data_IF_288047336182
#
_entry.id   IF_288047336182
#
_cell.length_a   1.000
_cell.length_b   1.000
_cell.length_c   1.000
_cell.angle_alpha   90.00
_cell.angle_beta   90.00
_cell.angle_gamma   90.00
#
_symmetry.space_group_name_H-M   'P 1'
#
loop_
_entity.id
_entity.type
_entity.pdbx_description
1 polymer ?
#
# COMPACT_ATOMS: atom_id res chain seq x y z
N UNK A 1 12.02 7.30 -6.70
CA UNK A 1 11.16 8.60 -5.77
C UNK A 1 10.19 8.05 -6.42
N UNK A 2 8.68 8.24 -6.20
CA UNK A 2 7.61 8.26 -6.38
C UNK A 2 7.17 9.43 -6.94
N UNK A 3 6.61 9.25 -8.82
CA UNK A 3 6.46 10.60 -9.34
C UNK A 3 5.30 11.21 -8.73
N UNK A 4 4.78 12.49 -8.95
CA UNK A 4 4.20 13.58 -7.99
C UNK A 4 2.09 13.05 -8.79
N UNK A 5 2.83 12.54 -10.13
CA UNK A 5 1.82 11.63 -10.74
C UNK A 5 1.00 10.39 -10.20
N UNK A 6 2.28 9.53 -9.67
CA UNK A 6 1.43 8.47 -8.97
C UNK A 6 0.79 8.96 -7.69
N UNK A 7 2.12 9.73 -6.52
CA UNK A 7 1.14 10.11 -5.44
C UNK A 7 0.02 10.90 -5.81
N UNK A 8 -0.47 11.34 -6.51
CA UNK A 8 -2.00 11.99 -6.77
C UNK A 8 -2.93 11.17 -7.31
N UNK A 9 -2.27 10.23 -7.40
CA UNK A 9 -3.35 8.72 -7.98
C UNK A 9 -3.90 7.94 -6.63
N UNK A 10 -3.09 8.22 -5.63
CA UNK A 10 -3.55 7.44 -4.23
C UNK A 10 -5.05 7.83 -4.35
N UNK A 11 -6.02 7.15 -4.55
CA UNK A 11 -7.65 7.19 -3.99
C UNK A 11 -7.50 7.69 -2.50
N UNK A 12 -8.20 9.18 -2.19
CA UNK A 12 -8.24 8.99 -0.61
C UNK A 12 -9.82 8.50 -0.55
N UNK A 13 -10.55 8.46 -1.56
CA UNK A 13 -11.85 7.61 -1.55
C UNK A 13 -11.92 6.19 -0.87
N UNK A 14 -11.04 5.60 -1.60
CA UNK A 14 -10.19 4.29 -1.10
C UNK A 14 -9.63 3.55 0.18
N UNK A 15 -8.35 4.86 0.49
CA UNK A 15 -7.85 4.86 1.77
C UNK A 15 -8.12 6.09 2.58
N UNK A 16 -7.63 5.99 3.65
CA UNK A 16 -7.71 6.77 4.75
C UNK A 16 -5.74 6.98 4.72
N UNK A 17 -5.46 8.26 4.10
CA UNK A 17 -4.00 8.42 3.96
C UNK A 17 -3.64 9.37 5.09
N UNK A 18 -2.10 8.59 5.49
CA UNK A 18 -1.67 9.01 6.77
C UNK A 18 -0.83 10.12 6.41
N UNK A 19 -0.07 9.31 5.34
CA UNK A 19 1.98 9.93 4.99
C UNK A 19 1.43 9.83 3.49
N UNK A 20 2.03 10.63 2.87
CA UNK A 20 2.04 11.04 1.31
C UNK A 20 3.75 11.99 1.14
N UNK A 21 4.49 11.00 0.94
CA UNK A 21 5.82 12.03 0.47
C UNK A 21 6.78 11.45 -0.73
N UNK A 22 7.91 11.53 -1.35
CA UNK A 22 8.05 11.15 -2.59
C UNK A 22 9.33 9.97 -2.62
N UNK A 23 9.30 9.56 -0.89
CA UNK A 23 9.63 7.95 -0.82
C UNK A 23 8.60 7.08 0.36
N UNK A 24 7.82 7.95 0.59
CA UNK A 24 6.89 6.72 1.76
C UNK A 24 5.84 6.88 1.61
N UNK A 25 4.66 6.60 1.51
CA UNK A 25 3.12 6.20 1.75
C UNK A 25 2.63 5.19 2.43
N UNK A 26 2.01 6.13 3.42
CA UNK A 26 1.57 5.09 4.22
C UNK A 26 -0.32 5.89 4.23
N UNK A 27 -1.09 4.14 3.95
CA UNK A 27 -2.18 4.21 3.90
C UNK A 27 -3.21 3.28 4.94
N UNK A 28 -4.09 3.36 5.44
CA UNK A 28 -4.85 2.50 5.82
C UNK A 28 -5.93 1.88 4.66
N UNK A 29 -6.87 1.02 4.18
CA UNK A 29 -7.52 0.49 3.29
C UNK A 29 -8.87 1.22 4.36
N UNK A 30 -9.81 1.62 3.89
CA UNK A 30 -11.16 1.88 4.69
C UNK A 30 -11.94 0.66 4.66
N UNK A 31 -11.37 -0.30 3.70
CA UNK A 31 -12.37 -1.47 3.56
C UNK A 31 -12.20 -2.70 4.41
N UNK A 32 -10.83 -2.54 4.81
CA UNK A 32 -9.80 -3.98 5.76
C UNK A 32 -9.39 -3.36 6.92
N UNK A 33 -9.17 -2.16 7.14
CA UNK A 33 -8.97 -1.51 8.32
C UNK A 33 -7.42 -1.75 8.75
N UNK A 34 -7.04 -2.52 7.81
CA UNK A 34 -5.06 -2.96 7.49
C UNK A 34 -4.46 -1.58 7.01
N UNK A 35 -3.10 -1.74 7.44
CA UNK A 35 -2.34 -0.57 7.68
C UNK A 35 -1.37 -1.15 6.54
N UNK A 36 -0.73 -0.35 5.76
CA UNK A 36 0.11 -0.05 4.36
C UNK A 36 1.27 0.87 4.41
N UNK A 37 2.13 0.39 3.88
CA UNK A 37 3.61 1.56 4.35
C UNK A 37 4.28 0.88 3.00
N UNK A 38 4.53 1.60 2.11
CA UNK A 38 5.08 1.86 0.70
C UNK A 38 6.47 2.64 0.43
N UNK A 39 7.56 2.05 -0.09
CA UNK A 39 8.79 2.40 0.71
C UNK A 39 9.30 2.72 -1.08
N UNK A 40 9.77 3.29 -1.80
CA UNK A 40 10.68 3.96 -2.91
C UNK A 40 12.00 3.55 -2.52
N UNK A 41 12.55 2.45 -3.62
CA UNK A 41 13.90 2.05 -3.50
C UNK A 41 15.14 2.93 -3.85
N UNK A 42 14.75 4.08 -4.87
CA UNK A 42 15.22 4.59 -5.70
C UNK A 42 16.01 3.20 -7.12
N UNK A 43 15.85 2.52 -6.91
CA UNK A 43 16.08 1.22 -8.38
C UNK A 43 15.00 0.88 -8.61
N UNK A 44 15.32 0.95 -10.02
CA UNK A 44 14.25 0.61 -10.78
C UNK A 44 14.20 -1.02 -11.06
N UNK A 45 12.95 -1.05 -11.84
CA UNK A 45 12.49 -2.86 -12.05
C UNK A 45 11.42 -3.58 -10.45
N UNK A 46 11.85 -4.64 -10.57
CA UNK A 46 10.55 -5.81 -9.15
C UNK A 46 10.92 -5.21 -7.88
N UNK A 47 12.29 -4.31 -7.49
CA UNK A 47 12.55 -3.52 -5.78
C UNK A 47 12.12 -2.58 -6.11
N UNK A 48 11.54 -1.49 -6.72
CA UNK A 48 11.42 -0.27 -6.92
C UNK A 48 10.33 0.10 -6.05
N UNK A 49 9.81 -0.42 -5.64
CA UNK A 49 8.56 -0.40 -4.10
C UNK A 49 8.50 -1.58 -3.23
N UNK A 50 8.79 -1.50 -1.76
CA UNK A 50 8.79 -2.21 -0.84
C UNK A 50 7.36 -2.17 -0.32
N UNK A 51 6.84 -3.21 -0.04
CA UNK A 51 5.20 -3.42 0.55
C UNK A 51 5.39 -3.90 1.83
N UNK A 52 5.04 -3.22 3.04
CA UNK A 52 5.28 -3.46 4.10
C UNK A 52 3.46 -3.69 4.61
N UNK A 53 3.20 -4.33 5.93
CA UNK A 53 1.63 -4.35 6.25
C UNK A 53 1.49 -4.72 7.34
N UNK A 54 0.59 -4.65 8.18
CA UNK A 54 0.07 -4.87 9.70
C UNK A 54 -1.51 -4.78 9.33
N UNK A 55 -2.28 -5.45 10.42
CA UNK A 55 -3.40 -5.70 10.76
C UNK A 55 -4.06 -5.18 11.30
N UNK A 56 -3.55 -4.71 12.21
CA UNK A 56 -4.00 -3.26 13.48
C UNK A 56 -2.83 -2.45 13.73
N UNK A 57 -3.50 -1.29 14.17
CA UNK A 57 -2.71 0.08 14.63
C UNK A 57 -1.09 -0.47 15.51
N UNK A 58 -1.40 -1.23 16.49
CA UNK A 58 -0.47 -1.94 17.21
C UNK A 58 0.13 -2.88 16.99
N UNK A 59 -0.16 -3.65 15.83
CA UNK A 59 0.90 -4.49 15.70
C UNK A 59 2.02 -4.24 14.72
N UNK A 60 3.46 -4.81 14.79
CA UNK A 60 4.11 -4.54 13.78
C UNK A 60 4.23 -4.83 12.14
N UNK A 61 4.79 -4.00 12.05
CA UNK A 61 4.61 -3.93 10.56
C UNK A 61 5.56 -5.34 9.62
N UNK A 62 5.26 -6.08 9.03
CA UNK A 62 5.88 -7.47 8.11
C UNK A 62 6.15 -6.91 6.90
N UNK A 63 7.13 -7.08 6.27
CA UNK A 63 7.05 -7.25 4.71
C UNK A 63 6.14 -8.22 4.21
N UNK A 64 5.21 -7.69 3.20
CA UNK A 64 4.14 -8.06 2.66
C UNK A 64 4.66 -8.61 1.10
N UNK A 65 5.59 -7.52 0.38
CA UNK A 65 5.57 -8.00 -1.22
C UNK A 65 6.97 -6.77 -1.43
N UNK A 66 6.92 -6.94 -2.98
CA UNK A 66 7.62 -5.66 -3.62
C UNK A 66 6.61 -5.90 -5.02
N UNK A 67 6.88 -4.39 -5.27
CA UNK A 67 6.47 -4.04 -6.90
C UNK A 67 7.72 -3.14 -7.42
N UNK A 68 7.02 -2.89 -8.64
CA UNK A 68 7.37 -2.13 -9.90
C UNK A 68 7.39 -0.44 -10.32
N UNK A 69 6.28 -0.05 -9.07
CA UNK A 69 5.77 1.02 -8.93
C UNK A 69 4.87 0.99 -8.16
N UNK A 70 4.43 2.62 -8.09
CA UNK A 70 3.57 2.92 -6.69
C UNK A 70 1.83 2.12 -7.25
N UNK A 71 1.72 2.22 -8.38
CA UNK A 71 0.38 1.63 -8.56
C UNK A 71 0.22 0.61 -8.75
N UNK A 72 1.53 -0.58 -9.08
CA UNK A 72 1.55 -1.68 -9.01
C UNK A 72 1.41 -2.03 -7.82
N UNK A 73 1.88 -1.12 -6.72
CA UNK A 73 1.73 -1.81 -5.27
C UNK A 73 0.27 -1.74 -4.64
N UNK A 74 -0.25 -0.53 -5.25
CA UNK A 74 -1.70 -0.06 -4.99
C UNK A 74 -2.75 -1.07 -5.31
N UNK A 75 -2.75 -1.40 -6.69
CA UNK A 75 -3.33 -2.82 -6.90
C UNK A 75 -3.01 -4.23 -6.29
N UNK A 76 -2.38 -4.16 -5.80
CA UNK A 76 -1.54 -5.59 -4.71
C UNK A 76 -2.28 -5.60 -3.46
N UNK A 77 -2.64 -3.98 -3.19
CA UNK A 77 -3.42 -3.74 -1.86
C UNK A 77 -4.71 -4.21 -2.24
N UNK A 78 -5.33 -3.53 -3.38
CA UNK A 78 -6.86 -3.64 -3.37
C UNK A 78 -7.21 -4.96 -3.91
N UNK A 79 -6.10 -5.94 -4.55
CA UNK A 79 -6.44 -7.40 -4.48
C UNK A 79 -6.47 -8.02 -3.41
N UNK A 80 -5.65 -7.98 -2.20
CA UNK A 80 -5.40 -8.24 -0.78
C UNK A 80 -6.77 -8.04 -0.47
N UNK A 81 -7.63 -6.97 -0.38
CA UNK A 81 -8.48 -6.32 0.26
C UNK A 81 -10.27 -7.23 -0.10
N UNK A 82 -10.16 -7.42 -1.17
CA UNK A 82 -10.85 -7.68 -2.26
C UNK A 82 -11.11 -9.29 -1.54
N UNK A 83 -10.00 -10.22 -1.44
CA UNK A 83 -9.73 -11.65 -1.10
C UNK A 83 -10.15 -11.28 0.49
N UNK A 84 -9.50 -10.55 1.57
CA UNK A 84 -10.45 -10.74 2.59
C UNK A 84 -11.51 -10.14 3.17
N UNK A 85 -11.86 -9.56 2.23
CA UNK A 85 -13.65 -9.33 2.27
C UNK A 85 -14.37 -10.37 1.98
N UNK A 86 -13.83 -11.45 1.17
CA UNK A 86 -14.25 -12.55 0.67
C UNK A 86 -14.24 -13.88 1.72
N UNK A 87 -13.01 -13.48 2.28
CA UNK A 87 -12.98 -14.44 3.46
C UNK A 87 -13.97 -14.07 4.78
N UNK A 88 -14.28 -13.30 4.78
CA UNK A 88 -15.27 -12.63 6.02
C UNK A 88 -16.26 -12.79 5.63
N UNK A 89 -17.05 -12.98 4.20
CA UNK A 89 -18.30 -13.22 4.18
C UNK A 89 -18.54 -14.78 3.90
N UNK A 90 -17.79 -15.34 4.17
CA UNK A 90 -17.58 -17.13 4.62
C UNK A 90 -18.16 -17.43 5.53
#
# INVERSE_FOLDING_TARGET
>A
MFSQEELKSVDSKYFNIITVDDYDVTIQSRNTGHYWYLHSTDVPGDTACIIFHKHKYSHPYHQHGRGNSLRQAIRSIQSHDRWQMNERNR
#
